data_IF_076132072407
#
_entry.id   IF_076132072407
#
_cell.length_a   1.000
_cell.length_b   1.000
_cell.length_c   1.000
_cell.angle_alpha   90.00
_cell.angle_beta   90.00
_cell.angle_gamma   90.00
#
_symmetry.space_group_name_H-M   'P 1'
#
loop_
_entity.id
_entity.type
_entity.pdbx_description
1 polymer ?
#
# COMPACT_ATOMS: atom_id res chain seq x y z
N UNK A 1 1.84 -16.67 9.98
CA UNK A 1 1.69 -15.39 8.83
C UNK A 1 1.42 -16.03 7.39
N UNK A 2 0.51 -15.46 6.76
CA UNK A 2 -0.63 -15.97 5.99
C UNK A 2 -2.30 -15.45 6.36
N UNK A 3 -3.16 -14.87 5.81
CA UNK A 3 -4.64 -14.16 5.95
C UNK A 3 -5.39 -15.26 5.55
N UNK A 4 -6.20 -15.90 6.72
CA UNK A 4 -6.87 -17.07 6.99
C UNK A 4 -7.52 -17.18 5.95
N UNK A 5 -7.23 -18.53 5.02
CA UNK A 5 -7.83 -18.78 3.38
C UNK A 5 -7.73 -20.04 2.74
N UNK A 6 -8.72 -20.32 2.33
CA UNK A 6 -8.80 -21.25 1.43
C UNK A 6 -8.18 -21.95 0.51
N UNK A 7 -6.90 -21.34 0.41
CA UNK A 7 -6.00 -21.96 -0.88
C UNK A 7 -6.72 -20.93 -2.01
N UNK A 8 -7.93 -20.92 -2.62
CA UNK A 8 -8.54 -19.98 -3.35
C UNK A 8 -8.07 -18.54 -3.42
N UNK A 9 -8.62 -18.40 -4.94
CA UNK A 9 -8.30 -16.78 -5.20
C UNK A 9 -8.86 -16.04 -4.88
N UNK A 10 -9.87 -16.16 -3.57
CA UNK A 10 -10.47 -15.22 -3.11
C UNK A 10 -10.92 -15.53 -1.98
N UNK A 11 -10.43 -16.73 -1.23
CA UNK A 11 -10.15 -16.99 0.22
C UNK A 11 -8.64 -16.43 0.51
N UNK A 12 -8.90 -15.16 0.93
CA UNK A 12 -8.03 -14.68 1.81
C UNK A 12 -8.56 -13.20 2.45
N UNK A 13 -8.42 -12.88 3.83
CA UNK A 13 -8.78 -11.45 4.29
C UNK A 13 -8.13 -10.07 3.60
N UNK A 14 -7.13 -10.03 2.46
CA UNK A 14 -6.78 -9.15 1.87
C UNK A 14 -7.86 -8.22 0.84
N UNK A 15 -8.63 -9.15 0.47
CA UNK A 15 -9.85 -8.75 -0.51
C UNK A 15 -10.39 -7.45 0.67
N UNK A 16 -10.42 -7.36 1.44
CA UNK A 16 -11.06 -6.63 2.28
C UNK A 16 -10.54 -4.94 1.64
N UNK A 17 -9.25 -4.59 2.12
CA UNK A 17 -8.99 -3.30 1.18
C UNK A 17 -9.80 -2.68 -0.08
N UNK A 18 -10.10 -3.99 -1.08
CA UNK A 18 -10.32 -3.62 -2.25
C UNK A 18 -11.91 -3.49 -1.87
N UNK A 19 -12.90 -4.04 -0.77
CA UNK A 19 -14.12 -3.49 -0.01
C UNK A 19 -14.22 -1.92 0.48
N UNK A 20 -13.08 -1.97 1.12
CA UNK A 20 -12.94 -0.67 1.42
C UNK A 20 -12.97 0.58 0.80
N UNK A 21 -12.55 0.44 -0.12
CA UNK A 21 -12.30 1.68 -1.42
C UNK A 21 -13.57 1.52 -1.64
N UNK A 22 -14.55 0.38 -2.24
CA UNK A 22 -15.73 0.76 -2.24
C UNK A 22 -16.52 1.51 -1.43
N UNK A 23 -16.45 0.63 -0.15
CA UNK A 23 -17.31 1.65 0.97
C UNK A 23 -16.99 3.09 1.17
N UNK A 24 -15.70 3.54 0.94
CA UNK A 24 -15.34 4.88 0.49
C UNK A 24 -15.94 5.73 -0.24
N UNK A 25 -15.98 4.98 -1.71
CA UNK A 25 -16.48 6.07 -2.85
C UNK A 25 -17.88 6.01 -2.48
N UNK A 26 -19.48 4.75 -1.89
CA UNK A 26 -20.32 4.79 -1.61
C UNK A 26 -20.81 5.93 -0.71
N UNK A 27 -20.46 6.12 0.18
CA UNK A 27 -19.91 7.45 1.75
C UNK A 27 -19.91 8.76 0.75
N UNK A 28 -19.43 8.99 -0.15
CA UNK A 28 -18.46 10.23 -0.87
C UNK A 28 -17.33 10.26 -0.40
N UNK A 29 -16.54 9.80 0.12
CA UNK A 29 -15.11 9.58 0.58
C UNK A 29 -13.98 9.28 -0.36
N UNK A 30 -13.02 10.14 -0.36
CA UNK A 30 -11.94 9.66 -1.13
C UNK A 30 -10.66 9.06 -0.96
N UNK A 31 -10.80 7.40 -1.16
CA UNK A 31 -9.75 5.91 -1.07
C UNK A 31 -8.63 6.48 -1.39
N UNK A 32 -7.68 6.35 -0.18
CA UNK A 32 -6.24 6.09 -0.40
C UNK A 32 -5.80 4.85 -0.26
N UNK A 33 -4.47 4.24 -1.44
CA UNK A 33 -4.19 2.88 -1.49
C UNK A 33 -2.77 2.55 -1.28
N UNK A 34 -2.71 1.94 -0.05
CA UNK A 34 -1.55 1.64 0.31
C UNK A 34 -1.21 0.58 -0.53
N UNK A 35 0.22 0.22 -1.29
CA UNK A 35 0.29 -0.62 -1.85
C UNK A 35 1.35 -1.96 -1.02
N UNK A 36 0.87 -2.99 -0.91
CA UNK A 36 1.84 -3.87 0.29
C UNK A 36 3.23 -4.27 -0.51
N UNK A 37 4.46 -4.34 -0.02
CA UNK A 37 5.22 -4.23 -0.99
C UNK A 37 6.72 -4.79 -0.19
N UNK A 38 7.16 -5.76 -0.87
CA UNK A 38 8.76 -6.20 0.08
C UNK A 38 10.14 -6.31 -1.53
N UNK A 39 10.94 -6.19 -0.25
CA UNK A 39 12.09 -6.38 -1.59
C UNK A 39 13.01 -7.57 -0.50
N UNK A 40 12.41 -7.93 0.52
CA UNK A 40 13.35 -8.53 1.32
C UNK A 40 12.83 -10.59 1.50
N UNK A 41 11.75 -10.31 0.70
CA UNK A 41 10.95 -11.61 0.76
C UNK A 41 11.98 -12.81 0.06
N UNK A 42 12.17 -14.11 0.62
CA UNK A 42 13.50 -14.97 -0.32
C UNK A 42 12.90 -15.94 -1.11
N UNK A 43 11.87 -15.84 -1.81
CA UNK A 43 10.93 -15.88 -2.87
C UNK A 43 10.85 -14.70 -3.65
N UNK A 44 11.77 -15.19 -5.03
CA UNK A 44 12.23 -13.96 -5.96
C UNK A 44 10.52 -12.90 -6.49
N UNK A 45 9.60 -14.45 -7.06
CA UNK A 45 8.56 -13.68 -7.36
C UNK A 45 7.31 -13.15 -6.02
N UNK A 46 7.87 -13.20 -4.67
CA UNK A 46 7.11 -12.15 -3.69
C UNK A 46 7.83 -11.13 -3.30
N UNK A 47 8.79 -10.55 -4.63
CA UNK A 47 9.48 -9.08 -4.46
C UNK A 47 8.72 -8.38 -5.35
N UNK A 48 8.45 -6.91 -4.76
CA UNK A 48 7.84 -5.76 -5.70
C UNK A 48 6.44 -5.73 -5.17
N UNK A 49 5.26 -5.74 -5.64
CA UNK A 49 4.08 -5.80 -5.34
C UNK A 49 3.40 -6.77 -4.79
N UNK A 50 2.89 -7.07 -3.51
CA UNK A 50 2.31 -8.23 -3.61
C UNK A 50 1.27 -8.53 -4.41
N UNK A 51 1.32 -10.10 -4.54
CA UNK A 51 -0.41 -10.24 -5.03
C UNK A 51 -2.00 -9.72 -4.43
N UNK A 52 -1.65 -9.78 -2.89
CA UNK A 52 -2.79 -9.11 -2.55
C UNK A 52 -3.18 -7.12 -2.73
N UNK A 53 -2.54 -6.58 -2.97
CA UNK A 53 -2.52 -5.86 -3.48
C UNK A 53 -2.83 -5.45 -5.11
N UNK A 54 -2.53 -6.19 -5.84
CA UNK A 54 -3.07 -6.70 -7.34
C UNK A 54 -3.99 -6.82 -7.14
N UNK A 55 -4.69 -7.92 -6.48
CA UNK A 55 -5.91 -8.28 -6.59
C UNK A 55 -6.96 -7.49 -5.73
N UNK A 56 -6.64 -7.09 -4.84
CA UNK A 56 -7.56 -6.03 -3.85
C UNK A 56 -8.28 -4.72 -4.89
N UNK A 57 -6.95 -4.21 -5.15
CA UNK A 57 -7.33 -3.11 -6.25
C UNK A 57 -7.49 -3.55 -7.54
N UNK A 58 -6.85 -4.09 -8.10
CA UNK A 58 -6.75 -4.45 -9.66
C UNK A 58 -8.87 -5.29 -9.96
N UNK A 59 -9.33 -6.16 -8.97
CA UNK A 59 -9.88 -6.83 -9.38
C UNK A 59 -11.50 -6.23 -8.37
N UNK A 60 -11.11 -6.41 -7.10
CA UNK A 60 -12.02 -6.00 -5.82
C UNK A 60 -12.52 -4.28 -6.10
N UNK A 61 -11.71 -3.60 -6.18
CA UNK A 61 -11.62 -2.04 -6.35
C UNK A 61 -12.32 -2.41 -7.22
N UNK A 62 -14.18 -1.87 -7.63
CA UNK A 62 -14.78 -1.68 -8.46
C UNK A 62 -14.50 -0.07 -8.63
N UNK A 63 -14.37 0.72 -7.32
CA UNK A 63 -14.23 2.33 -7.48
C UNK A 63 -12.97 2.72 -7.72
N UNK A 64 -12.88 4.16 -8.42
CA UNK A 64 -11.31 4.38 -8.41
C UNK A 64 -10.95 5.14 -6.92
N UNK A 65 -9.48 5.11 -6.84
CA UNK A 65 -8.43 5.15 -5.76
C UNK A 65 -7.19 5.84 -6.27
N UNK A 66 -6.94 6.55 -5.37
CA UNK A 66 -5.47 7.06 -5.14
C UNK A 66 -4.59 6.01 -4.64
N UNK A 67 -3.90 5.13 -6.03
CA UNK A 67 -2.44 4.20 -5.47
C UNK A 67 -1.71 4.80 -5.35
N UNK A 68 -0.74 4.80 -4.36
CA UNK A 68 0.47 5.35 -3.89
C UNK A 68 1.57 4.81 -4.08
N UNK A 69 2.56 5.39 -4.74
CA UNK A 69 3.80 4.96 -5.05
C UNK A 69 4.64 5.85 -4.63
N UNK A 70 5.39 5.35 -3.65
CA UNK A 70 6.77 6.09 -3.41
C UNK A 70 8.15 6.23 -4.28
N UNK A 71 8.41 7.21 -5.14
CA UNK A 71 9.48 7.50 -5.88
C UNK A 71 10.27 6.84 -6.25
N UNK A 72 10.97 5.89 -4.97
CA UNK A 72 12.50 5.03 -5.16
C UNK A 72 11.92 3.77 -5.31
N UNK A 73 10.90 3.18 -5.52
CA UNK A 73 10.17 2.15 -5.86
C UNK A 73 9.08 2.08 -6.90
N UNK A 74 8.92 3.18 -7.77
CA UNK A 74 7.92 3.60 -8.80
C UNK A 74 8.52 2.15 -9.88
N UNK A 75 9.65 1.89 -10.45
CA UNK A 75 10.14 0.87 -10.95
C UNK A 75 9.77 -0.74 -10.48
N UNK A 76 9.24 -0.88 -9.64
CA UNK A 76 8.71 -1.60 -8.95
C UNK A 76 7.25 -2.24 -9.24
N UNK A 77 6.46 -1.07 -9.26
CA UNK A 77 4.93 -1.32 -9.76
C UNK A 77 4.73 -1.41 -11.37
N UNK A 78 3.69 -2.40 -11.62
CA UNK A 78 2.94 -2.05 -12.88
C UNK A 78 1.86 -1.63 -12.95
N UNK A 79 2.16 -0.07 -13.63
CA UNK A 79 0.75 0.53 -13.53
C UNK A 79 -0.62 0.18 -13.92
N UNK A 80 -0.24 -0.70 -14.89
CA UNK A 80 -1.45 -1.43 -15.62
C UNK A 80 -2.16 -2.18 -14.87
N UNK A 81 -1.53 -3.10 -14.09
CA UNK A 81 -2.48 -3.55 -12.73
C UNK A 81 -3.69 -2.56 -12.29
N UNK A 82 -3.33 -1.55 -11.87
CA UNK A 82 -4.05 -0.47 -11.58
C UNK A 82 -4.79 0.31 -12.41
N UNK A 83 -5.27 0.48 -13.34
CA UNK A 83 -5.68 1.07 -15.00
C UNK A 83 -6.86 1.68 -14.30
N UNK A 84 -8.10 1.31 -13.17
CA UNK A 84 -9.28 2.18 -13.00
C UNK A 84 -8.66 2.98 -11.40
N UNK A 85 -7.82 3.29 -11.36
CA UNK A 85 -7.29 4.00 -10.19
C UNK A 85 -6.22 5.33 -10.83
N UNK A 86 -6.20 6.14 -9.64
CA UNK A 86 -5.40 7.58 -10.12
C UNK A 86 -3.96 6.73 -9.28
N UNK A 87 -3.08 6.67 -10.05
CA UNK A 87 -1.48 6.02 -9.26
C UNK A 87 -1.19 7.63 -9.07
N UNK A 88 -0.23 7.85 -7.55
CA UNK A 88 0.36 8.81 -7.50
C UNK A 88 1.14 8.66 -6.82
N UNK A 89 2.18 9.21 -7.67
CA UNK A 89 3.50 9.36 -6.88
C UNK A 89 4.03 10.42 -5.90
N UNK A 90 4.69 9.56 -5.08
CA UNK A 90 5.27 10.37 -3.63
C UNK A 90 6.48 10.47 -3.47
N UNK A 91 7.15 12.10 -3.32
CA UNK A 91 8.66 11.83 -2.60
C UNK A 91 8.81 11.16 -1.31
N UNK A 92 9.44 10.66 -1.49
CA UNK A 92 9.87 9.59 -0.35
C UNK A 92 11.51 9.75 0.55
N UNK A 93 12.08 10.71 -0.07
CA UNK A 93 13.58 10.59 0.17
C UNK A 93 13.90 10.52 1.54
N UNK A 94 12.92 11.75 2.38
CA UNK A 94 13.19 11.52 3.84
C UNK A 94 12.40 10.58 4.67
N UNK A 95 11.63 9.80 3.95
CA UNK A 95 10.82 9.09 4.76
C UNK A 95 11.38 8.13 5.50
N UNK A 96 12.56 6.95 5.11
CA UNK A 96 13.33 6.34 6.17
C UNK A 96 14.15 7.31 7.22
N UNK A 97 14.50 8.93 7.42
CA UNK A 97 14.72 9.23 8.26
C UNK A 97 13.26 9.60 9.22
N UNK A 98 12.71 9.86 8.64
CA UNK A 98 11.14 10.13 9.83
C UNK A 98 10.56 8.75 10.38
N UNK A 99 10.97 7.53 9.92
CA UNK A 99 10.71 6.77 10.21
C UNK A 99 11.59 5.81 11.50
N UNK A 100 12.69 6.10 11.16
CA UNK A 100 14.18 6.21 12.15
C UNK A 100 13.72 5.83 13.36
N UNK A 101 12.87 7.25 13.96
CA UNK A 101 12.99 7.00 15.46
C UNK A 101 11.96 5.73 16.23
N UNK A 102 11.12 5.66 14.94
CA UNK A 102 10.07 4.49 15.44
C UNK A 102 10.33 3.12 14.75
N UNK A 103 11.79 2.87 14.37
CA UNK A 103 12.05 1.59 14.07
C UNK A 103 11.75 -0.25 14.84
N UNK A 104 11.92 0.56 16.13
CA UNK A 104 11.53 -0.80 16.89
C UNK A 104 10.03 -0.97 16.92
N UNK A 105 9.47 0.01 16.46
CA UNK A 105 7.94 -0.38 16.46
C UNK A 105 7.40 -0.73 15.56
N UNK A 106 7.92 -0.87 14.01
CA UNK A 106 7.97 -0.92 12.73
C UNK A 106 8.17 -2.67 12.33
N UNK A 107 7.43 -3.22 12.36
CA UNK A 107 7.72 -5.14 12.24
C UNK A 107 6.42 -5.24 11.29
N UNK A 108 7.08 -6.31 10.36
CA UNK A 108 6.20 -6.50 8.69
C UNK A 108 6.23 -7.85 8.72
N UNK A 109 5.79 -9.14 8.71
CA UNK A 109 5.87 -10.51 8.01
C UNK A 109 7.12 -11.01 9.25
N UNK A 110 7.89 -10.43 10.20
CA UNK A 110 8.83 -10.85 11.18
C UNK A 110 10.21 -9.93 10.48
N UNK A 111 10.09 -9.08 9.65
CA UNK A 111 11.32 -8.35 9.32
C UNK A 111 10.65 -6.37 9.43
N UNK A 112 11.76 -6.33 10.62
CA UNK A 112 11.99 -4.52 10.46
C UNK A 112 12.43 -3.39 9.72
N UNK A 113 12.31 -2.48 10.02
CA UNK A 113 12.65 -1.26 8.91
C UNK A 113 13.40 -1.48 8.05
N UNK A 114 15.08 -1.82 8.51
CA UNK A 114 16.15 -1.97 8.01
C UNK A 114 16.33 -2.85 7.09
N UNK A 115 15.41 -4.24 7.75
CA UNK A 115 15.13 -5.61 6.45
C UNK A 115 14.78 -5.68 5.81
N UNK A 116 13.57 -4.75 5.14
CA UNK A 116 12.37 -4.57 4.56
C UNK A 116 12.08 -3.08 4.54
N UNK A 117 12.94 -1.88 4.18
CA UNK A 117 12.13 -0.71 4.05
C UNK A 117 11.17 -0.47 3.46
N UNK A 118 10.66 -1.12 1.55
CA UNK A 118 9.90 -0.61 1.24
C UNK A 118 8.49 -0.99 1.97
N UNK A 119 8.27 -1.56 2.71
CA UNK A 119 7.38 -2.11 3.42
C UNK A 119 6.66 -1.12 3.88
N UNK A 120 7.69 -0.12 4.54
CA UNK A 120 7.21 1.02 6.08
C UNK A 120 6.85 2.03 4.85
N UNK A 121 8.14 2.51 3.83
CA UNK A 121 8.24 3.57 2.88
C UNK A 121 6.81 3.44 2.15
N UNK A 122 6.63 2.75 1.90
CA UNK A 122 4.94 2.47 1.02
C UNK A 122 3.59 3.01 1.76
N UNK A 123 4.18 2.43 3.18
CA UNK A 123 2.94 2.88 4.24
C UNK A 123 2.83 4.32 4.53
N UNK A 124 4.08 4.95 4.74
CA UNK A 124 4.20 6.35 4.88
C UNK A 124 4.04 7.25 3.66
N UNK A 125 4.59 7.07 2.76
CA UNK A 125 4.18 7.61 1.61
C UNK A 125 2.45 7.36 0.80
N UNK A 126 1.79 6.60 1.36
CA UNK A 126 0.08 6.78 1.83
C UNK A 126 -0.15 7.72 2.67
N UNK A 127 0.33 7.72 3.75
CA UNK A 127 0.19 8.00 5.03
C UNK A 127 0.36 9.99 4.71
N UNK A 128 1.57 10.01 3.86
CA UNK A 128 1.55 11.43 3.52
C UNK A 128 0.91 12.07 2.72
N UNK A 129 0.23 11.11 1.52
CA UNK A 129 -0.50 11.66 0.64
C UNK A 129 -1.77 11.98 1.28
N UNK A 130 -2.20 10.87 2.18
CA UNK A 130 -3.98 11.17 2.81
C UNK A 130 -3.78 11.96 3.80
N UNK A 131 -2.42 12.72 4.05
CA UNK A 131 -2.55 13.82 4.87
C UNK A 131 -2.31 15.31 4.20
N UNK A 132 -1.76 15.45 3.48
CA UNK A 132 -1.91 16.20 2.24
C UNK A 132 -3.04 16.46 1.55
N UNK A 133 -4.54 15.43 1.67
CA UNK A 133 -5.41 15.96 1.39
C UNK A 133 -6.62 16.51 2.72
N UNK A 134 -6.12 16.71 3.68
CA UNK A 134 -7.10 16.99 4.61
C UNK A 134 -7.15 18.16 4.81
N UNK A 135 -8.22 18.97 4.78
CA UNK A 135 -8.22 19.96 4.64
C UNK A 135 -7.22 21.00 5.96
N UNK A 136 -6.56 22.12 5.72
CA UNK A 136 -5.87 22.80 6.73
C UNK A 136 -6.69 23.09 8.38
N UNK A 137 -6.22 22.48 9.09
CA UNK A 137 -6.74 22.40 10.31
C UNK A 137 -7.19 23.87 10.93
N UNK A 138 -8.07 24.39 11.18
CA UNK A 138 -8.49 25.73 11.55
C UNK A 138 -7.85 26.05 12.94
N UNK A 139 -7.03 27.29 12.80
CA UNK A 139 -6.37 27.41 13.73
C UNK A 139 -7.21 27.96 15.17
#
# INVERSE_FOLDING_TARGET
PGNLGTGTSWGFSGVAAGEAVNAVVAVGGRPVAVLRMSQADPRPRHRGVSHHSTTAYGRVALAPADVVVPLSYASLVDVAAFARHRVVHVDDADLPAVLAPWSALLSSMGRGLQADPVAFVAAAAAGRHAAALLPPVPA
#
